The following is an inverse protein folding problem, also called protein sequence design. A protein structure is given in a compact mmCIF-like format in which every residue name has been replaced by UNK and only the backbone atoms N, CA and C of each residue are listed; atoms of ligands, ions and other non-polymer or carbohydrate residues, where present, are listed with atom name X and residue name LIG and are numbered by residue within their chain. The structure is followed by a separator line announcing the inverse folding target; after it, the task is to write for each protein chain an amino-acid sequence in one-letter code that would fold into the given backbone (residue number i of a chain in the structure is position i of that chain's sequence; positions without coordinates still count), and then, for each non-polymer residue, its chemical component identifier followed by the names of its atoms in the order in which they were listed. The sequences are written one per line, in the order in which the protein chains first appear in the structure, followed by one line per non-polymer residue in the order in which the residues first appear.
data_IF_902833779193
#
_entry.id   IF_902833779193
#
_cell.length_a   1.000
_cell.length_b   1.000
_cell.length_c   1.000
_cell.angle_alpha   90.00
_cell.angle_beta   90.00
_cell.angle_gamma   90.00
#
_symmetry.space_group_name_H-M   'P 1'
#
loop_
_entity.id
_entity.type
_entity.pdbx_description
1 polymer ?
#
# COMPACT_ATOMS: atom_id res chain seq x y z
N UNK A 1 -6.37 -1.38 -24.39
CA UNK A 1 -6.65 -2.03 -25.94
C UNK A 1 -6.19 -3.50 -24.83
N UNK A 2 -7.04 -4.71 -25.34
CA UNK A 2 -6.53 -6.10 -24.97
C UNK A 2 -6.09 -6.23 -25.88
N UNK A 3 -5.02 -6.98 -25.76
CA UNK A 3 -3.74 -7.86 -26.32
C UNK A 3 -4.31 -9.35 -26.34
N UNK A 4 -4.72 -10.17 -24.92
CA UNK A 4 -5.01 -11.03 -24.99
C UNK A 4 -5.86 -11.50 -23.84
N UNK A 5 -6.67 -12.70 -24.33
CA UNK A 5 -7.52 -13.47 -22.62
C UNK A 5 -6.73 -14.98 -23.00
N UNK A 6 -6.59 -15.30 -21.64
CA UNK A 6 -6.40 -16.93 -21.11
C UNK A 6 -7.19 -17.03 -20.04
N UNK A 7 -6.74 -18.26 -19.96
CA UNK A 7 -7.56 -19.11 -18.79
C UNK A 7 -6.73 -19.04 -17.41
N UNK A 8 -7.36 -18.33 -16.22
CA UNK A 8 -7.01 -18.56 -15.10
C UNK A 8 -7.76 -19.19 -14.39
N UNK A 9 -7.22 -19.42 -12.72
CA UNK A 9 -7.72 -20.44 -11.88
C UNK A 9 -7.94 -19.86 -10.50
N UNK A 10 -7.37 -17.96 -10.52
CA UNK A 10 -7.69 -17.07 -9.48
C UNK A 10 -7.20 -15.64 -10.48
N UNK A 11 -7.17 -14.65 -9.93
CA UNK A 11 -6.86 -13.36 -9.76
C UNK A 11 -5.33 -13.49 -9.69
N UNK A 12 -4.77 -13.84 -8.82
CA UNK A 12 -3.73 -13.73 -8.92
C UNK A 12 -2.24 -14.73 -9.73
N UNK A 13 -3.20 -16.10 -10.46
CA UNK A 13 -2.86 -16.47 -11.34
C UNK A 13 -2.79 -16.20 -12.83
N UNK A 14 -4.13 -15.20 -12.90
CA UNK A 14 -3.98 -14.27 -13.92
C UNK A 14 -2.79 -13.16 -13.96
N UNK A 15 -2.61 -12.16 -12.77
CA UNK A 15 -1.29 -11.56 -12.77
C UNK A 15 -0.57 -12.77 -13.26
N UNK A 16 -0.01 -13.71 -13.01
CA UNK A 16 1.17 -14.08 -13.15
C UNK A 16 1.54 -14.59 -14.78
N UNK A 17 -0.04 -14.51 -15.38
CA UNK A 17 0.13 -14.58 -16.57
C UNK A 17 0.34 -13.25 -17.98
N UNK A 18 0.73 -12.04 -17.23
CA UNK A 18 0.99 -11.07 -17.53
C UNK A 18 2.35 -11.11 -18.29
N UNK A 19 2.42 -11.39 -18.90
CA UNK A 19 4.00 -11.53 -20.45
C UNK A 19 4.17 -9.98 -20.43
N UNK A 20 3.43 -9.93 -21.74
CA UNK A 20 3.78 -8.85 -22.42
C UNK A 20 2.53 -7.36 -22.40
N UNK A 21 2.22 -7.32 -20.92
CA UNK A 21 1.15 -7.10 -20.90
C UNK A 21 1.21 -6.00 -19.57
N UNK A 22 0.94 -4.46 -20.26
CA UNK A 22 0.49 -4.02 -19.01
C UNK A 22 -0.13 -4.07 -17.83
N UNK A 23 -1.45 -4.94 -18.02
CA UNK A 23 -2.14 -4.82 -17.08
C UNK A 23 -3.18 -6.65 -17.39
N UNK A 24 -3.49 -7.13 -16.34
CA UNK A 24 -4.59 -7.89 -16.11
C UNK A 24 -5.73 -7.91 -15.89
N UNK A 25 -7.14 -8.12 -16.34
CA UNK A 25 -8.38 -8.26 -15.53
C UNK A 25 -8.63 -9.64 -15.45
N UNK A 26 -8.67 -10.31 -14.17
CA UNK A 26 -9.92 -11.11 -14.02
C UNK A 26 -11.32 -11.48 -13.74
N UNK A 27 -11.82 -12.64 -14.51
CA UNK A 27 -13.52 -13.29 -14.15
C UNK A 27 -13.59 -13.97 -13.89
N UNK A 28 -13.85 -14.25 -12.20
CA UNK A 28 -13.83 -15.46 -11.72
C UNK A 28 -14.95 -16.35 -12.21
N UNK A 29 -16.45 -16.08 -12.34
CA UNK A 29 -17.33 -16.25 -13.32
C UNK A 29 -16.89 -17.41 -14.72
N UNK A 30 -16.05 -16.73 -15.19
CA UNK A 30 -15.91 -17.41 -16.44
C UNK A 30 -14.10 -17.90 -16.81
N UNK A 31 -13.81 -18.00 -15.44
CA UNK A 31 -11.79 -18.35 -15.32
C UNK A 31 -10.85 -17.57 -16.06
N UNK A 32 -11.99 -16.33 -16.98
CA UNK A 32 -11.03 -15.52 -18.17
C UNK A 32 -10.24 -14.60 -17.46
N UNK A 33 -8.84 -14.18 -17.72
CA UNK A 33 -7.82 -13.52 -17.92
C UNK A 33 -7.63 -12.42 -18.94
N UNK A 34 -7.90 -11.47 -18.88
CA UNK A 34 -7.53 -10.55 -20.00
C UNK A 34 -6.51 -9.45 -19.75
N UNK A 35 -5.43 -9.87 -20.75
CA UNK A 35 -4.54 -9.13 -20.98
C UNK A 35 -4.57 -8.04 -21.63
N UNK A 36 -3.63 -6.74 -21.23
CA UNK A 36 -4.51 -5.12 -21.21
C UNK A 36 -2.88 -4.59 -21.62
N UNK A 37 -3.05 -3.80 -22.58
CA UNK A 37 -1.98 -2.88 -22.45
C UNK A 37 -2.43 -1.22 -22.77
N UNK A 38 -2.23 0.07 -22.48
CA UNK A 38 -2.44 0.61 -21.43
C UNK A 38 -2.06 1.92 -22.46
N UNK A 39 -3.21 2.80 -22.94
CA UNK A 39 -3.45 3.89 -23.49
C UNK A 39 -3.03 5.18 -22.47
N UNK A 40 -1.28 5.66 -23.16
CA UNK A 40 -0.55 6.40 -21.83
C UNK A 40 -1.01 8.12 -22.25
N UNK A 41 -1.37 8.63 -23.58
CA UNK A 41 -1.23 9.76 -23.94
C UNK A 41 -0.21 10.35 -23.98
N UNK A 42 -0.32 12.23 -24.04
CA UNK A 42 1.10 12.60 -23.82
C UNK A 42 0.99 13.41 -22.43
N UNK A 43 0.39 13.21 -21.70
CA UNK A 43 0.64 13.74 -20.21
C UNK A 43 1.11 12.61 -18.96
N UNK A 44 2.17 13.20 -18.42
CA UNK A 44 3.10 11.80 -17.46
C UNK A 44 2.47 10.81 -17.45
N UNK A 45 3.44 9.94 -17.63
CA UNK A 45 3.38 8.49 -18.26
C UNK A 45 3.25 7.64 -16.89
N UNK A 46 3.18 8.10 -15.81
CA UNK A 46 3.43 7.00 -14.64
C UNK A 46 1.94 7.45 -14.24
N UNK A 47 1.15 7.07 -14.68
CA UNK A 47 -0.17 6.44 -14.02
C UNK A 47 -0.89 5.07 -14.39
N UNK A 48 -0.78 4.33 -13.59
CA UNK A 48 -1.60 2.96 -13.09
C UNK A 48 -2.36 3.21 -13.96
N UNK A 49 -3.02 2.36 -15.03
CA UNK A 49 -4.06 2.15 -16.25
C UNK A 49 -4.93 2.31 -15.78
N UNK A 50 -6.12 2.72 -16.31
CA UNK A 50 -7.44 2.74 -15.84
C UNK A 50 -8.54 2.67 -16.54
N UNK A 51 -9.32 1.43 -16.80
CA UNK A 51 -10.58 1.85 -17.16
C UNK A 51 -11.41 2.99 -17.37
N UNK A 52 -11.28 3.59 -19.33
CA UNK A 52 -11.61 5.06 -19.34
C UNK A 52 -12.95 5.23 -18.91
N UNK A 53 -13.89 4.03 -19.18
CA UNK A 53 -15.46 4.63 -18.79
C UNK A 53 -16.19 3.57 -17.58
N UNK A 54 -15.20 2.61 -16.86
CA UNK A 54 -15.78 2.97 -15.54
C UNK A 54 -14.75 3.24 -14.42
N UNK A 55 -14.45 3.64 -13.51
CA UNK A 55 -13.15 4.09 -12.82
C UNK A 55 -14.41 3.61 -11.55
N UNK A 56 -14.91 2.56 -11.30
CA UNK A 56 -15.18 1.64 -9.77
C UNK A 56 -14.81 0.42 -10.10
N UNK A 57 -14.53 -0.34 -11.32
CA UNK A 57 -13.69 -1.53 -11.97
C UNK A 57 -12.53 -1.66 -11.83
N UNK A 58 -12.03 -2.40 -10.46
CA UNK A 58 -10.61 -2.67 -9.92
C UNK A 58 -10.11 -3.43 -10.79
N UNK A 59 -8.48 -3.26 -11.08
CA UNK A 59 -7.67 -4.55 -11.48
C UNK A 59 -7.04 -3.83 -12.87
N UNK A 60 -5.93 -3.12 -12.95
CA UNK A 60 -4.88 -2.80 -13.88
C UNK A 60 -3.67 -3.20 -13.07
N UNK A 61 -3.05 -4.93 -12.68
CA UNK A 61 -1.95 -4.91 -12.68
C UNK A 61 -0.93 -4.19 -13.77
N UNK A 62 -0.43 -3.30 -13.40
CA UNK A 62 1.09 -2.67 -14.22
C UNK A 62 2.21 -3.81 -13.45
N UNK A 63 3.24 -4.48 -14.88
CA UNK A 63 3.98 -4.96 -14.95
C UNK A 63 5.16 -3.97 -15.20
N UNK A 64 6.11 -4.29 -13.99
CA UNK A 64 7.15 -3.63 -13.82
C UNK A 64 8.66 -4.05 -15.40
N UNK A 65 9.10 -2.99 -15.56
CA UNK A 65 9.33 -1.37 -14.66
C UNK A 65 8.56 -0.47 -16.03
N UNK A 66 7.52 -0.14 -15.76
CA UNK A 66 6.79 0.75 -15.97
C UNK A 66 7.70 1.83 -14.42
N UNK A 67 8.96 2.22 -15.00
CA UNK A 67 10.09 3.26 -14.45
C UNK A 67 9.30 3.98 -14.02
N UNK A 68 8.01 4.27 -12.87
CA UNK A 68 7.61 5.03 -12.32
C UNK A 68 6.72 5.29 -10.96
N UNK A 69 6.89 4.11 -10.93
CA UNK A 69 6.32 3.86 -9.18
C UNK A 69 7.41 2.69 -8.51
N UNK A 70 8.41 3.02 -7.56
CA UNK A 70 8.80 1.66 -6.63
C UNK A 70 8.20 1.12 -5.43
N UNK A 71 7.39 -0.05 -5.64
CA UNK A 71 6.83 -0.69 -4.69
C UNK A 71 8.04 -0.91 -3.42
N UNK A 72 7.43 -0.91 -2.30
CA UNK A 72 8.10 -1.02 -0.49
C UNK A 72 7.62 -1.57 -0.26
N UNK A 73 6.19 -1.48 -0.05
CA UNK A 73 5.49 -2.94 0.92
C UNK A 73 3.89 -2.87 -0.08
N UNK A 74 3.82 -4.17 0.09
CA UNK A 74 2.38 -4.51 -0.69
C UNK A 74 1.77 -6.28 0.31
N UNK A 75 0.06 -5.88 0.14
CA UNK A 75 -0.65 -6.79 0.50
C UNK A 75 -1.59 -7.18 -0.62
N UNK A 76 -1.71 -8.92 -0.58
CA UNK A 76 -2.40 -9.26 -1.74
C UNK A 76 -3.35 -10.15 -0.82
N UNK A 77 -2.56 -10.86 -0.05
CA UNK A 77 -3.26 -11.77 0.41
C UNK A 77 -2.77 -12.43 2.03
N UNK A 78 -3.06 -13.36 2.74
CA UNK A 78 -2.93 -13.74 4.07
C UNK A 78 -1.33 -14.62 3.94
N UNK A 79 -0.64 -15.19 2.73
CA UNK A 79 0.31 -16.23 3.09
C UNK A 79 1.40 -15.25 3.52
N UNK A 80 1.81 -14.79 3.79
CA UNK A 80 2.77 -14.03 4.34
C UNK A 80 2.93 -12.95 5.91
N UNK A 81 2.65 -13.31 6.85
CA UNK A 81 3.09 -12.31 8.29
C UNK A 81 3.79 -11.05 8.26
N UNK A 82 2.88 -10.40 8.70
CA UNK A 82 4.00 -9.10 8.84
C UNK A 82 4.50 -8.46 10.14
N UNK A 83 3.81 -9.50 10.99
CA UNK A 83 4.40 -9.50 12.74
C UNK A 83 5.48 -10.20 12.63
N UNK A 84 7.09 -9.09 12.15
CA UNK A 84 8.09 -9.55 12.08
C UNK A 84 8.92 -8.89 12.98
N UNK A 85 10.16 -9.46 13.65
CA UNK A 85 10.92 -8.68 14.09
C UNK A 85 11.87 -7.47 13.36
N UNK A 86 12.52 -6.82 14.14
CA UNK A 86 13.35 -5.62 14.01
C UNK A 86 14.14 -6.22 12.89
N UNK A 87 14.95 -6.94 12.97
CA UNK A 87 16.24 -7.16 12.27
C UNK A 87 15.24 -7.56 10.56
N UNK A 88 14.12 -8.25 10.68
CA UNK A 88 13.80 -8.27 9.32
C UNK A 88 12.82 -7.29 8.81
N UNK A 89 12.36 -6.41 9.08
CA UNK A 89 11.94 -4.93 8.47
C UNK A 89 12.79 -4.39 8.36
N UNK A 90 14.25 -4.55 9.34
CA UNK A 90 15.40 -4.07 7.83
C UNK A 90 15.81 -4.39 7.22
N UNK A 91 16.18 -5.94 6.77
CA UNK A 91 16.32 -6.50 5.80
C UNK A 91 15.39 -6.40 4.65
N UNK A 92 14.30 -6.30 4.69
CA UNK A 92 13.09 -7.13 3.95
C UNK A 92 12.76 -8.48 4.01
N UNK A 93 11.66 -8.64 3.68
CA UNK A 93 11.18 -9.76 4.14
C UNK A 93 9.78 -10.07 2.76
N UNK A 94 9.40 -11.16 2.25
CA UNK A 94 8.03 -11.59 1.41
C UNK A 94 8.47 -11.80 0.23
N UNK A 95 7.96 -12.09 -0.77
CA UNK A 95 7.69 -12.95 -1.83
C UNK A 95 7.65 -12.31 -3.08
N UNK A 96 8.31 -10.68 -3.13
CA UNK A 96 8.33 -9.69 -4.26
C UNK A 96 7.27 -8.85 -4.46
N UNK A 97 7.69 -7.77 -5.19
CA UNK A 97 6.83 -6.47 -5.39
C UNK A 97 5.44 -6.91 -5.62
N UNK A 98 5.05 -7.59 -6.23
CA UNK A 98 3.91 -8.40 -6.98
C UNK A 98 3.39 -8.58 -6.25
N UNK A 99 3.64 -9.81 -5.13
CA UNK A 99 3.21 -10.54 -4.11
C UNK A 99 2.84 -9.65 -2.77
N UNK A 100 3.02 -10.42 -1.51
CA UNK A 100 3.16 -9.82 -0.48
C UNK A 100 4.43 -9.26 0.18
N UNK A 101 5.13 -8.21 0.07
CA UNK A 101 6.61 -7.56 0.12
C UNK A 101 6.80 -6.77 0.84
N UNK A 102 7.79 -6.41 1.60
CA UNK A 102 8.54 -5.56 2.39
C UNK A 102 10.18 -5.08 1.70
N UNK A 103 10.02 -3.92 1.66
CA UNK A 103 11.56 -3.71 0.55
C UNK A 103 12.23 -3.97 1.99
N UNK A 104 12.46 -3.63 3.10
CA UNK A 104 13.14 -3.32 4.27
C UNK A 104 13.66 -1.77 4.04
N UNK A 105 13.69 -1.47 5.54
CA UNK A 105 13.82 -0.70 6.41
C UNK A 105 15.32 0.36 5.35
N UNK A 106 16.38 -0.57 5.66
CA UNK A 106 17.94 -0.02 5.01
C UNK A 106 17.82 0.51 3.79
N UNK A 107 16.80 -0.14 2.75
CA UNK A 107 17.28 0.06 1.31
C UNK A 107 16.05 1.09 0.86
N UNK A 108 14.98 1.02 2.16
CA UNK A 108 13.88 2.34 1.79
C UNK A 108 14.70 3.67 1.95
N UNK A 109 15.52 3.79 3.31
CA UNK A 109 16.04 4.73 3.82
C UNK A 109 17.31 4.74 2.79
N UNK A 110 18.15 4.55 1.75
CA UNK A 110 18.47 4.76 1.19
C UNK A 110 18.36 5.10 -0.16
N UNK A 111 17.36 4.57 -0.81
CA UNK A 111 16.10 4.97 -1.50
C UNK A 111 15.95 6.38 -1.56
N UNK A 112 15.55 6.66 -0.32
CA UNK A 112 14.87 7.97 -0.15
C UNK A 112 15.69 9.19 0.59
N UNK A 113 17.21 8.83 0.38
CA UNK A 113 18.53 9.51 1.16
C UNK A 113 18.53 10.95 0.41
N UNK A 114 18.29 10.81 -1.34
CA UNK A 114 18.30 12.12 -1.57
C UNK A 114 17.20 12.01 -2.71
N UNK A 115 17.05 13.08 -3.31
CA UNK A 115 15.83 13.87 -4.05
C UNK A 115 14.50 14.18 -3.24
N UNK A 116 13.65 14.75 -4.42
CA UNK A 116 12.73 14.39 -3.31
C UNK A 116 11.47 13.25 -3.60
N UNK A 117 10.96 12.44 -2.76
CA UNK A 117 10.27 11.36 -3.23
C UNK A 117 9.32 11.57 -3.08
N UNK A 118 7.75 11.10 -3.59
CA UNK A 118 6.86 11.07 -3.18
C UNK A 118 5.94 9.65 -3.13
N UNK A 119 4.81 9.39 -1.54
CA UNK A 119 4.67 8.41 -1.25
C UNK A 119 3.35 8.17 -1.87
N UNK A 120 2.77 7.38 -2.31
CA UNK A 120 1.62 6.91 -2.82
C UNK A 120 1.37 5.56 -1.94
N UNK A 121 -0.08 5.71 -0.95
CA UNK A 121 -0.88 4.77 -0.46
C UNK A 121 -1.97 4.17 -1.50
N UNK A 122 -1.82 2.98 -1.77
CA UNK A 122 -2.98 2.38 -2.41
C UNK A 122 -3.55 0.90 -2.20
N UNK A 123 -5.11 0.88 -2.25
CA UNK A 123 -5.69 -0.18 -1.39
C UNK A 123 -6.99 -0.38 -1.68
N UNK A 124 -7.60 -1.43 -1.39
CA UNK A 124 -8.88 -1.90 -1.82
C UNK A 124 -9.82 -2.14 -1.21
N UNK A 125 -10.78 -2.20 -1.11
CA UNK A 125 -11.99 -3.01 -0.42
C UNK A 125 -12.68 -4.24 -0.74
N UNK A 126 -13.48 -4.94 -0.14
CA UNK A 126 -13.91 -6.72 -0.46
C UNK A 126 -14.81 -6.49 -1.59
N UNK A 127 -15.18 -5.49 -2.04
CA UNK A 127 -16.55 -5.12 -2.50
C UNK A 127 -15.75 -4.69 -4.03
N UNK A 128 -14.38 -4.08 -3.88
CA UNK A 128 -13.59 -4.10 -5.47
C UNK A 128 -13.43 -2.14 -5.47
N UNK A 129 -14.29 -1.93 -4.32
CA UNK A 129 -13.60 -0.18 -4.54
C UNK A 129 -11.94 0.00 -4.40
N UNK A 130 -11.47 0.67 -5.21
CA UNK A 130 -9.96 1.51 -4.58
C UNK A 130 -9.73 2.97 -4.20
N UNK A 131 -8.83 3.00 -3.57
CA UNK A 131 -8.96 4.30 -3.28
C UNK A 131 -7.09 4.35 -3.46
N UNK A 132 -6.53 5.74 -2.94
CA UNK A 132 -5.25 6.06 -3.41
C UNK A 132 -5.10 7.31 -2.58
N UNK A 133 -4.24 7.83 -1.64
CA UNK A 133 -3.73 9.17 -0.70
C UNK A 133 -2.40 8.95 -1.28
N UNK A 134 -1.91 10.60 -2.14
CA UNK A 134 -0.36 10.72 -2.39
C UNK A 134 0.18 12.11 -1.22
N UNK A 135 1.39 11.97 -1.13
CA UNK A 135 2.00 12.84 0.23
C UNK A 135 3.61 12.87 -0.76
N UNK A 136 3.93 14.54 -0.68
CA UNK A 136 5.62 14.95 -1.01
C UNK A 136 6.12 15.87 -0.13
N UNK A 137 7.07 15.78 0.36
CA UNK A 137 8.40 15.20 0.21
C UNK A 137 7.67 13.84 1.02
N UNK A 138 8.80 12.63 0.79
CA UNK A 138 8.69 11.55 1.31
C UNK A 138 10.15 11.05 1.88
N UNK A 139 10.81 10.68 2.59
CA UNK A 139 11.64 9.79 3.19
C UNK A 139 12.07 9.40 4.38
N UNK A 140 12.71 8.09 4.46
CA UNK A 140 13.10 7.80 5.83
C UNK A 140 14.51 7.71 6.16
N UNK A 141 14.64 7.84 7.75
CA UNK A 141 15.93 8.48 8.18
C UNK A 141 17.13 7.45 8.47
N UNK A 142 17.91 7.03 8.82
CA UNK A 142 19.08 6.13 9.30
C UNK A 142 18.83 5.35 10.56
N UNK A 143 19.28 4.17 10.71
CA UNK A 143 18.85 3.57 11.44
C UNK A 143 19.34 3.66 12.94
N UNK A 144 20.20 4.53 12.90
CA UNK A 144 20.61 5.64 14.45
C UNK A 144 19.49 6.78 14.37
N UNK A 145 18.73 6.94 13.44
CA UNK A 145 17.07 7.49 14.19
C UNK A 145 15.80 6.64 14.09
N UNK A 146 16.11 5.15 14.16
CA UNK A 146 15.30 4.31 14.19
C UNK A 146 14.56 4.17 12.48
N UNK A 147 15.20 4.39 11.48
CA UNK A 147 14.23 4.77 10.30
C UNK A 147 12.87 5.77 10.77
N UNK A 148 13.39 6.89 11.21
CA UNK A 148 12.44 7.76 11.41
C UNK A 148 11.34 7.98 9.90
N UNK A 149 10.06 7.99 9.88
CA UNK A 149 9.26 8.57 8.71
C UNK A 149 9.67 10.29 8.88
N UNK A 150 9.70 10.77 7.43
CA UNK A 150 9.32 12.22 7.18
C UNK A 150 8.35 12.20 5.98
N UNK A 151 7.43 12.49 6.59
CA UNK A 151 5.76 12.36 5.74
C UNK A 151 5.13 13.85 5.08
N UNK A 152 5.53 14.36 4.27
CA UNK A 152 4.78 15.77 3.37
C UNK A 152 3.29 15.88 3.67
N UNK A 153 2.67 16.75 3.25
CA UNK A 153 1.11 17.30 3.21
C UNK A 153 0.98 16.21 2.08
N UNK A 154 -0.76 15.97 2.28
CA UNK A 154 -1.57 15.24 1.10
C UNK A 154 -1.87 16.29 0.13
N UNK A 155 -1.20 15.54 -1.20
CA UNK A 155 -1.84 16.11 -2.43
C UNK A 155 -2.92 15.71 -2.99
N UNK A 156 -3.90 16.90 -2.39
CA UNK A 156 -5.38 16.88 -2.84
C UNK A 156 -6.03 16.32 -4.21
N UNK A 157 -5.08 16.96 -5.01
CA UNK A 157 -5.66 17.07 -6.42
C UNK A 157 -5.21 15.67 -7.05
N UNK A 158 -4.29 14.59 -6.10
CA UNK A 158 -3.64 13.60 -7.06
C UNK A 158 -4.41 12.17 -5.92
N UNK A 159 -5.52 12.85 -5.15
CA UNK A 159 -5.64 11.61 -4.35
C UNK A 159 -7.03 11.33 -4.72
N UNK A 160 -7.63 10.06 -4.12
CA UNK A 160 -8.95 10.12 -4.37
C UNK A 160 -9.75 10.00 -3.13
N UNK A 161 -9.00 10.16 -1.64
CA UNK A 161 -9.82 10.02 -0.40
C UNK A 161 -8.64 11.30 0.40
N UNK A 162 -9.29 11.75 1.36
CA UNK A 162 -9.20 13.03 2.56
C UNK A 162 -7.75 11.59 3.38
N UNK A 163 -6.94 12.48 4.26
CA UNK A 163 -6.16 12.03 5.36
C UNK A 163 -6.44 12.74 6.49
N UNK A 164 -6.42 12.09 7.92
CA UNK A 164 -5.94 12.50 8.66
C UNK A 164 -5.10 13.54 9.04
N UNK A 165 -5.13 14.84 9.69
CA UNK A 165 -3.69 15.52 9.47
C UNK A 165 -3.14 15.62 11.23
N UNK A 166 -3.53 15.18 11.63
CA UNK A 166 -3.80 14.82 13.47
C UNK A 166 -1.83 14.49 13.32
N UNK A 167 -1.18 15.23 13.47
CA UNK A 167 0.25 14.52 13.50
C UNK A 167 0.49 13.56 14.61
N UNK A 168 -0.59 13.13 15.80
CA UNK A 168 0.22 12.45 16.60
C UNK A 168 -0.39 10.49 16.05
N UNK A 169 -1.46 10.92 15.12
CA UNK A 169 -2.15 9.17 14.48
C UNK A 169 -1.19 9.16 13.21
N UNK A 170 -0.51 10.32 12.54
CA UNK A 170 0.01 10.09 11.41
C UNK A 170 1.77 9.35 11.05
N UNK A 171 2.46 8.57 10.13
CA UNK A 171 3.50 7.99 10.31
C UNK A 171 4.25 9.74 10.60
N UNK A 172 3.99 10.35 10.05
CA UNK A 172 4.82 11.60 9.87
C UNK A 172 5.57 12.03 11.07
N UNK A 173 6.87 11.89 11.31
CA UNK A 173 7.59 12.51 12.15
C UNK A 173 7.78 11.19 13.11
N UNK A 174 7.53 9.98 13.21
CA UNK A 174 7.79 8.68 14.22
C UNK A 174 8.05 8.24 13.69
N UNK A 175 9.25 7.83 14.88
CA UNK A 175 10.05 6.37 14.73
C UNK A 175 9.36 5.10 14.39
N UNK A 176 10.29 4.14 13.80
CA UNK A 176 9.77 3.00 13.32
C UNK A 176 9.61 1.75 14.64
N UNK A 177 8.41 0.79 14.89
CA UNK A 177 8.56 0.25 16.09
C UNK A 177 8.16 -0.98 15.30
N UNK A 178 8.38 -2.12 15.94
CA UNK A 178 7.88 -3.47 15.97
C UNK A 178 8.21 -4.11 17.33
N UNK A 179 7.35 -5.46 17.25
CA UNK A 179 7.10 -6.10 18.74
C UNK A 179 8.05 -5.85 19.75
N UNK A 180 9.32 -5.86 19.21
CA UNK A 180 10.48 -6.09 20.30
C UNK A 180 10.98 -4.67 20.33
N UNK A 181 11.09 -3.75 19.53
CA UNK A 181 10.94 -2.41 19.72
C UNK A 181 10.39 -1.60 19.77
N UNK A 182 9.78 -1.22 20.89
CA UNK A 182 9.31 -0.03 20.94
C UNK A 182 9.74 1.61 21.36
N UNK A 183 9.45 2.47 20.01
CA UNK A 183 9.85 3.84 19.62
C UNK A 183 8.51 4.67 19.05
N UNK A 184 7.93 4.24 20.11
CA UNK A 184 5.73 4.88 19.43
C UNK A 184 6.04 6.29 20.76
N UNK A 185 4.93 6.96 20.55
CA UNK A 185 4.61 7.60 21.54
C UNK A 185 3.71 7.33 22.60
N UNK A 186 2.95 6.19 22.28
CA UNK A 186 1.61 5.66 23.89
C UNK A 186 2.30 5.51 24.71
N UNK A 187 1.92 5.75 26.33
CA UNK A 187 2.63 5.46 27.37
C UNK A 187 1.83 4.35 27.95
N UNK A 188 0.81 3.53 27.28
CA UNK A 188 -0.15 2.58 27.53
C UNK A 188 0.22 1.68 27.38
N UNK A 189 1.11 1.33 26.44
CA UNK A 189 1.52 -0.27 25.30
C UNK A 189 2.27 -0.22 24.91
N UNK A 190 2.36 -1.16 23.92
CA UNK A 190 3.31 -1.15 22.56
C UNK A 190 1.88 -0.75 21.17
N UNK A 191 2.19 -0.13 20.75
CA UNK A 191 1.26 0.00 19.44
C UNK A 191 1.63 -1.23 18.36
N UNK A 192 2.71 -1.55 18.19
CA UNK A 192 3.26 -2.54 17.46
C UNK A 192 2.58 -3.87 18.05
N UNK A 193 2.85 -4.37 19.59
CA UNK A 193 1.97 -5.52 20.06
C UNK A 193 0.47 -5.31 19.56
N UNK A 194 0.19 -4.33 19.38
CA UNK A 194 -1.87 -4.30 19.45
C UNK A 194 -1.81 -4.19 18.47
N UNK A 195 -1.16 -3.76 17.20
CA UNK A 195 -1.17 -3.81 15.73
C UNK A 195 -0.96 -4.89 15.37
N UNK A 196 -0.40 -5.58 15.93
CA UNK A 196 0.54 -7.16 14.96
C UNK A 196 1.09 -7.17 13.88
N UNK A 197 2.28 -5.68 14.09
CA UNK A 197 2.92 -5.49 12.97
C UNK A 197 4.00 -4.59 12.97
N UNK A 198 4.98 -4.21 11.94
CA UNK A 198 5.64 -3.15 12.65
C UNK A 198 5.49 -1.92 11.67
N UNK A 199 5.73 -0.54 12.04
CA UNK A 199 5.30 0.45 11.82
C UNK A 199 5.51 1.83 12.09
N UNK A 200 5.56 3.04 11.46
CA UNK A 200 5.98 4.41 12.09
C UNK A 200 5.05 4.60 12.87
N UNK A 201 4.34 4.36 13.97
CA UNK A 201 3.24 4.55 15.34
C UNK A 201 3.64 6.16 15.91
N UNK A 202 3.31 6.68 15.91
CA UNK A 202 2.81 7.85 16.71
C UNK A 202 2.37 7.57 18.11
N UNK A 203 0.74 8.04 18.37
CA UNK A 203 0.20 7.40 19.28
C UNK A 203 -1.08 6.26 18.75
N UNK A 204 0.00 5.34 18.38
CA UNK A 204 -0.67 4.52 17.52
C UNK A 204 -0.68 5.24 16.26
N UNK A 205 -1.80 4.88 15.02
CA UNK A 205 -2.21 5.15 14.00
C UNK A 205 -3.34 5.29 13.48
N UNK A 206 -3.22 6.06 12.22
CA UNK A 206 -4.95 6.20 11.14
C UNK A 206 -4.36 5.41 9.96
N UNK A 207 -2.85 4.53 9.90
CA UNK A 207 -2.94 3.87 8.66
C UNK A 207 -2.15 2.38 9.01
N UNK A 208 -2.44 1.43 8.83
CA UNK A 208 -1.51 0.27 9.55
C UNK A 208 -1.59 -0.87 7.87
N UNK A 209 -0.77 -0.61 7.17
CA UNK A 209 -0.83 -1.33 5.83
C UNK A 209 -0.08 -2.81 6.39
N UNK A 210 0.44 -2.91 7.22
CA UNK A 210 1.53 -3.82 7.91
C UNK A 210 0.64 -5.17 8.80
N UNK A 211 -0.29 -4.14 8.95
CA UNK A 211 -1.86 -5.61 9.76
C UNK A 211 -2.25 -6.55 9.58
N UNK A 212 -2.71 -7.39 10.28
CA UNK A 212 -2.91 -8.68 9.81
C UNK A 212 -4.15 -9.16 8.78
N UNK A 213 -3.89 -10.04 7.82
CA UNK A 213 -4.53 -9.69 7.00
C UNK A 213 -5.91 -10.97 7.21
N UNK A 214 -7.15 -10.03 6.95
CA UNK A 214 -8.21 -10.84 7.62
C UNK A 214 -9.16 -11.05 5.87
N UNK A 215 -9.76 -12.66 6.24
CA UNK A 215 -10.71 -12.69 5.07
C UNK A 215 -12.12 -12.51 5.71
N UNK A 216 -13.01 -12.19 4.22
CA UNK A 216 -14.42 -12.07 5.00
C UNK A 216 -14.60 -13.57 5.76
N UNK A 217 -15.87 -13.50 6.79
CA UNK A 217 -16.66 -12.11 6.88
C UNK A 217 -15.80 -11.75 7.93
N UNK A 218 -14.67 -11.85 8.84
CA UNK A 218 -13.58 -11.43 9.74
C UNK A 218 -12.92 -9.64 9.71
N UNK A 219 -12.78 -9.58 8.50
CA UNK A 219 -12.37 -8.23 7.90
C UNK A 219 -13.58 -7.75 7.44
N UNK A 220 -14.64 -8.01 7.45
CA UNK A 220 -16.06 -7.09 7.56
C UNK A 220 -16.47 -6.08 8.67
N UNK A 221 -16.26 -7.34 10.37
CA UNK A 221 -16.22 -6.60 11.17
C UNK A 221 -15.11 -6.67 12.35
N UNK A 222 -13.72 -6.43 11.53
CA UNK A 222 -12.48 -6.15 12.37
C UNK A 222 -11.49 -5.61 11.70
N UNK A 223 -10.30 -4.88 12.33
CA UNK A 223 -9.50 -4.12 11.68
C UNK A 223 -8.69 -4.43 11.90
N UNK A 224 -8.04 -5.12 10.39
CA UNK A 224 -6.40 -5.79 10.28
C UNK A 224 -5.66 -4.06 9.87
N UNK A 225 -5.66 -4.48 8.29
CA UNK A 225 -5.34 -3.65 7.40
C UNK A 225 -5.94 -2.60 7.27
N UNK A 226 -6.02 -1.25 6.99
CA UNK A 226 -6.55 0.04 7.16
C UNK A 226 -6.04 1.43 7.07
N UNK A 227 -6.63 2.21 6.43
CA UNK A 227 -6.65 3.50 5.77
C UNK A 227 -7.43 4.60 6.30
N UNK A 228 -7.59 5.29 7.31
CA UNK A 228 -8.49 5.97 7.94
C UNK A 228 -9.30 7.44 6.58
N UNK A 229 -10.49 7.04 6.12
CA UNK A 229 -10.85 7.40 5.10
C UNK A 229 -11.38 9.10 5.78
N UNK A 230 -10.54 10.24 4.98
CA UNK A 230 -11.69 11.69 5.48
C UNK A 230 -12.52 11.92 3.94
N UNK A 231 -13.70 12.61 4.54
CA UNK A 231 -14.30 12.87 3.35
C UNK A 231 -14.01 14.35 2.87
N UNK A 232 -14.26 15.24 1.57
CA UNK A 232 -14.19 16.33 1.59
C UNK A 232 -15.18 17.76 2.35
N UNK A 233 -15.96 17.24 3.19
CA UNK A 233 -16.11 18.05 4.46
C UNK A 233 -15.16 17.54 6.17
N UNK A 234 -14.30 17.10 5.70
CA UNK A 234 -13.54 16.78 7.01
C UNK A 234 -14.31 15.75 8.03
N UNK A 235 -15.19 15.63 7.53
CA UNK A 235 -15.84 13.80 8.33
C UNK A 235 -14.97 12.46 8.66
N UNK A 236 -14.32 12.33 9.42
CA UNK A 236 -13.69 10.66 9.28
C UNK A 236 -14.33 9.67 9.34
N UNK A 237 -14.53 8.82 7.83
CA UNK A 237 -14.86 7.60 7.88
C UNK A 237 -14.02 6.56 8.40
N UNK A 238 -14.05 6.10 9.66
CA UNK A 238 -13.25 5.11 10.31
C UNK A 238 -14.07 3.94 9.32
N UNK A 239 -14.10 3.44 7.93
CA UNK A 239 -13.88 1.64 8.10
C UNK A 239 -13.75 0.72 8.90
N UNK A 240 -14.49 -0.01 9.25
CA UNK A 240 -14.63 -0.99 10.34
C UNK A 240 -14.24 -1.87 9.65
N UNK A 241 -13.63 -2.08 8.80
CA UNK A 241 -12.95 -3.04 7.95
C UNK A 241 -12.16 -3.19 7.53
N UNK A 242 -11.22 -4.14 7.45
CA UNK A 242 -9.77 -4.58 7.16
C UNK A 242 -9.85 -4.47 5.12
N UNK A 243 -9.15 -3.86 4.66
CA UNK A 243 -8.53 -3.96 3.44
C UNK A 243 -7.97 -5.46 2.83
N UNK A 244 -8.47 -5.36 1.53
CA UNK A 244 -8.47 -6.01 0.70
C UNK A 244 -7.01 -6.45 0.19
N UNK A 245 -6.63 -5.36 -0.25
CA UNK A 245 -4.98 -5.11 -0.88
C UNK A 245 -4.96 -3.61 -0.35
N UNK A 246 -3.61 -3.81 -0.14
CA UNK A 246 -2.24 -2.76 0.11
C UNK A 246 -1.55 -2.62 -0.33
N UNK A 247 -0.96 -1.52 -1.14
CA UNK A 247 0.22 -1.24 -1.73
C UNK A 247 1.14 0.51 -1.30
N UNK A 248 2.01 0.02 -1.35
CA UNK A 248 2.67 1.48 -0.95
C UNK A 248 3.86 1.64 -1.89
N UNK A 249 4.07 3.27 -2.63
CA UNK A 249 4.66 3.32 -3.91
C UNK A 249 5.62 4.50 -3.50
N UNK A 250 6.64 4.31 -3.92
CA UNK A 250 7.61 5.80 -4.24
C UNK A 250 7.84 6.14 -5.86
N UNK A 251 7.85 7.69 -5.82
CA UNK A 251 8.28 8.49 -7.00
C UNK A 251 8.89 9.10 -6.90
N UNK A 252 10.33 9.65 -7.58
CA UNK A 252 11.13 10.82 -7.37
C UNK A 252 10.62 11.63 -8.46
#
# INVERSE_FOLDING_TARGET
RVLAVKLAISDIHCTMLAENADAVRFDAASGSCSLLACDRGAMDACRKCRHSSDSSLPQLWLREPVKCWTTFQHRVDGSVSFNRSWAEYASGFGQGESLNYWMGLEQLHQLTATGVWRVRWEFSDWNGTWYWAENAPFSVGPASDKYRCSMGPLDVSRSSVGQRTEQHWSPNNWQFSTLESDNDNWSGGSCARDRSGGWWFGWCNFINPNGVYLLPPAALNNTGIFYYLVNSVGSSLKLEYSMKTFECMLWQ
#
